data_IF_814434099920
#
_entry.id   IF_814434099920
#
_cell.length_a   1.000
_cell.length_b   1.000
_cell.length_c   1.000
_cell.angle_alpha   90.00
_cell.angle_beta   90.00
_cell.angle_gamma   90.00
#
_symmetry.space_group_name_H-M   'P 1'
#
loop_
_entity.id
_entity.type
_entity.pdbx_description
1 polymer ?
#
# COMPACT_ATOMS: atom_id res chain seq x y z
N UNK A 1 22.86 4.18 39.38
CA UNK A 1 21.87 3.28 39.74
C UNK A 1 21.13 3.34 40.77
N UNK A 2 21.64 3.16 42.03
CA UNK A 2 21.46 3.15 43.32
C UNK A 2 21.28 4.75 43.81
N UNK A 3 21.58 6.24 43.32
CA UNK A 3 20.88 7.16 43.66
C UNK A 3 19.81 7.41 43.03
N UNK A 4 19.39 6.95 42.20
CA UNK A 4 18.16 6.94 41.42
C UNK A 4 17.03 6.22 41.99
N UNK A 5 17.29 5.34 42.36
CA UNK A 5 16.46 3.98 43.30
C UNK A 5 16.12 4.02 44.75
N UNK A 6 17.20 4.85 45.06
CA UNK A 6 17.36 5.08 46.86
C UNK A 6 17.38 6.34 46.97
N UNK A 7 17.31 7.09 46.71
CA UNK A 7 17.88 8.61 47.14
C UNK A 7 16.83 9.70 46.54
N UNK A 8 16.88 9.67 44.96
CA UNK A 8 16.60 10.48 44.03
C UNK A 8 14.58 10.36 43.86
N UNK A 9 14.57 9.03 43.77
CA UNK A 9 13.17 8.35 43.40
C UNK A 9 12.90 8.90 41.49
N UNK A 10 13.59 9.02 40.83
CA UNK A 10 13.79 9.13 39.20
C UNK A 10 13.57 7.85 39.08
N UNK A 11 13.83 6.21 39.31
CA UNK A 11 13.85 5.25 38.63
C UNK A 11 13.15 4.12 39.78
N UNK A 12 12.01 3.54 39.60
CA UNK A 12 11.39 2.77 40.49
C UNK A 12 11.78 1.44 40.89
N UNK A 13 12.84 1.30 39.95
CA UNK A 13 13.68 -0.38 40.21
C UNK A 13 14.50 -0.77 39.58
N UNK A 14 15.56 -1.25 40.79
CA UNK A 14 17.26 -1.39 40.27
C UNK A 14 17.26 -2.86 40.14
N UNK A 15 17.78 -2.59 38.74
CA UNK A 15 18.35 -4.44 38.54
C UNK A 15 19.96 -4.09 38.34
N UNK A 16 20.35 -5.57 38.57
CA UNK A 16 21.66 -6.22 38.78
C UNK A 16 22.36 -6.48 37.40
N UNK A 17 21.22 -6.70 36.16
CA UNK A 17 22.44 -6.71 34.90
C UNK A 17 20.81 -6.58 34.17
N UNK A 18 21.38 -6.52 32.30
CA UNK A 18 20.42 -6.52 31.50
C UNK A 18 19.32 -7.69 31.37
N UNK A 19 19.72 -9.05 31.43
CA UNK A 19 18.60 -9.91 31.81
C UNK A 19 17.87 -9.81 32.86
N UNK A 20 18.99 -8.89 34.15
CA UNK A 20 17.21 -8.67 35.44
C UNK A 20 16.58 -7.87 34.84
N UNK A 21 17.07 -6.58 34.52
CA UNK A 21 16.15 -5.44 33.36
C UNK A 21 15.04 -5.99 32.68
N UNK A 22 15.67 -7.00 32.06
CA UNK A 22 14.37 -7.40 31.10
C UNK A 22 13.07 -8.26 31.72
N UNK A 23 13.90 -8.99 32.46
CA UNK A 23 13.10 -9.56 33.67
C UNK A 23 11.95 -8.78 34.33
N UNK A 24 11.94 -7.39 35.04
CA UNK A 24 11.41 -6.58 35.78
C UNK A 24 10.85 -6.29 34.30
N UNK A 25 10.95 -5.89 33.80
CA UNK A 25 10.38 -5.02 32.51
C UNK A 25 8.64 -6.08 32.14
N UNK A 26 9.28 -7.37 32.04
CA UNK A 26 7.75 -8.75 31.61
C UNK A 26 6.98 -8.10 32.83
N UNK A 27 7.42 -7.85 34.21
CA UNK A 27 6.61 -8.20 35.30
C UNK A 27 6.17 -6.71 35.16
N UNK A 28 6.38 -5.82 34.61
CA UNK A 28 5.55 -4.32 34.38
C UNK A 28 4.45 -4.91 33.99
N UNK A 29 5.02 -4.94 32.66
CA UNK A 29 3.87 -5.77 31.40
C UNK A 29 2.66 -6.73 31.75
N UNK A 30 3.26 -7.24 32.82
CA UNK A 30 2.17 -8.75 33.52
C UNK A 30 0.99 -7.78 34.33
N UNK A 31 1.16 -7.14 34.58
CA UNK A 31 0.36 -5.83 35.66
C UNK A 31 -0.49 -4.54 34.37
N UNK A 32 0.01 -4.56 33.96
CA UNK A 32 -1.18 -3.62 32.16
C UNK A 32 -2.73 -3.67 32.29
N UNK A 33 -3.30 -4.76 33.47
CA UNK A 33 -4.67 -4.99 33.00
C UNK A 33 -5.49 -4.64 31.51
N UNK A 34 -4.58 -5.12 30.53
CA UNK A 34 -5.45 -4.99 29.57
C UNK A 34 -6.17 -6.03 28.66
N UNK A 35 -6.84 -5.79 27.84
CA UNK A 35 -7.70 -6.45 27.01
C UNK A 35 -7.83 -5.91 25.94
N UNK A 36 -7.47 -6.89 24.63
CA UNK A 36 -8.28 -6.23 23.32
C UNK A 36 -9.83 -6.27 23.19
N UNK A 37 -9.75 -5.21 22.51
CA UNK A 37 -11.60 -5.51 22.30
C UNK A 37 -11.78 -6.13 21.20
N UNK A 38 -13.52 -6.95 21.21
CA UNK A 38 -13.65 -7.74 20.28
C UNK A 38 -14.13 -6.58 19.34
N UNK A 39 -13.26 -6.02 17.72
CA UNK A 39 -14.02 -5.09 17.52
C UNK A 39 -14.43 -5.44 15.83
N UNK A 40 -13.63 -7.16 15.42
CA UNK A 40 -14.42 -7.58 14.48
C UNK A 40 -14.43 -9.11 14.81
N UNK A 41 -15.79 -9.54 14.24
CA UNK A 41 -16.43 -10.75 13.88
C UNK A 41 -15.67 -11.12 13.13
N UNK A 42 -14.26 -12.47 13.87
CA UNK A 42 -13.47 -13.36 13.89
C UNK A 42 -14.11 -14.41 13.15
N UNK A 43 -13.55 -15.40 12.19
CA UNK A 43 -13.80 -16.91 11.75
C UNK A 43 -12.45 -17.51 11.93
N UNK A 44 -12.94 -19.32 11.97
CA UNK A 44 -11.63 -20.38 12.50
C UNK A 44 -10.59 -20.03 11.02
N UNK A 45 -9.49 -19.22 11.48
CA UNK A 45 -8.14 -19.35 10.40
C UNK A 45 -8.44 -20.71 9.58
N UNK A 46 -8.02 -20.77 7.89
CA UNK A 46 -7.77 -21.50 7.31
C UNK A 46 -6.59 -21.15 6.64
N UNK A 47 -5.81 -21.97 5.89
CA UNK A 47 -4.95 -21.75 5.21
C UNK A 47 -5.47 -21.60 3.15
N UNK A 48 -4.17 -20.65 2.76
CA UNK A 48 -4.81 -20.47 1.50
C UNK A 48 -4.86 -21.87 0.69
N UNK A 49 -5.49 -22.41 -0.17
CA UNK A 49 -5.35 -23.51 -1.08
C UNK A 49 -3.87 -23.66 -1.73
N UNK A 50 -3.17 -22.43 -2.35
CA UNK A 50 -2.20 -22.46 -2.96
C UNK A 50 -1.03 -22.39 -2.15
N UNK A 51 0.42 -22.48 -2.44
CA UNK A 51 1.56 -22.03 -1.66
C UNK A 51 1.57 -20.82 -1.74
N UNK A 52 1.74 -19.57 -0.65
CA UNK A 52 2.23 -18.97 -0.81
C UNK A 52 3.89 -18.52 -1.36
N UNK A 53 4.70 -19.67 -1.82
CA UNK A 53 5.91 -19.12 -2.52
C UNK A 53 5.39 -19.27 -3.66
N UNK A 54 4.67 -19.58 -4.42
CA UNK A 54 4.30 -19.61 -6.11
C UNK A 54 3.79 -18.20 -6.46
N UNK A 55 3.89 -16.95 -5.28
CA UNK A 55 4.23 -15.86 -4.68
C UNK A 55 5.31 -15.33 -6.42
N UNK A 56 6.33 -15.76 -5.89
CA UNK A 56 7.61 -15.48 -6.63
C UNK A 56 7.47 -15.84 -8.34
N UNK A 57 6.81 -17.00 -8.50
CA UNK A 57 6.38 -16.76 -10.07
C UNK A 57 5.52 -16.38 -10.87
N UNK A 58 4.56 -15.82 -9.68
CA UNK A 58 3.34 -15.06 -10.68
C UNK A 58 3.34 -13.81 -11.28
N UNK A 59 4.75 -12.91 -10.20
CA UNK A 59 5.10 -11.31 -10.63
C UNK A 59 5.96 -11.03 -11.87
N UNK A 60 5.84 -10.91 -13.02
CA UNK A 60 6.50 -10.68 -14.17
C UNK A 60 7.80 -10.44 -13.67
N UNK A 61 8.97 -11.34 -14.53
CA UNK A 61 10.59 -10.10 -14.14
C UNK A 61 10.53 -9.26 -15.02
N UNK A 62 9.41 -8.33 -15.94
CA UNK A 62 9.07 -7.27 -16.35
C UNK A 62 7.68 -6.61 -15.79
N UNK A 63 8.19 -5.62 -15.40
CA UNK A 63 7.36 -5.10 -14.41
C UNK A 63 6.22 -4.58 -15.53
N UNK A 64 6.07 -4.06 -16.36
CA UNK A 64 5.46 -3.85 -17.24
C UNK A 64 4.35 -4.66 -18.19
N UNK A 65 4.97 -6.38 -17.91
CA UNK A 65 3.74 -7.16 -18.52
C UNK A 65 2.69 -7.29 -17.70
N UNK A 66 1.38 -7.52 -17.86
CA UNK A 66 0.43 -7.45 -17.05
C UNK A 66 0.28 -9.01 -16.68
N UNK A 67 -0.09 -9.35 -15.23
CA UNK A 67 -0.95 -10.07 -14.74
C UNK A 67 -2.03 -10.07 -14.05
N UNK A 68 -2.40 -10.85 -13.80
CA UNK A 68 -4.09 -11.13 -12.93
C UNK A 68 -3.53 -11.01 -11.11
N UNK A 69 -4.10 -9.89 -10.65
CA UNK A 69 -3.77 -9.85 -9.25
C UNK A 69 -4.73 -10.51 -8.68
N UNK A 70 -5.77 -11.59 -9.21
CA UNK A 70 -6.20 -12.48 -8.05
C UNK A 70 -5.60 -13.87 -8.11
N UNK A 71 -4.56 -13.58 -8.57
CA UNK A 71 -2.92 -14.97 -8.69
C UNK A 71 -2.48 -14.59 -6.80
N UNK A 72 -2.60 -13.63 -6.73
CA UNK A 72 -1.63 -12.93 -5.79
C UNK A 72 -2.80 -13.01 -4.68
N UNK A 73 -4.11 -12.73 -4.73
CA UNK A 73 -4.98 -12.83 -3.78
C UNK A 73 -5.24 -13.87 -3.40
N UNK A 74 -5.56 -14.98 -4.63
CA UNK A 74 -5.49 -16.30 -3.70
C UNK A 74 -4.72 -16.84 -2.46
N UNK A 75 -3.35 -16.31 -2.59
CA UNK A 75 -2.43 -17.55 -1.86
C UNK A 75 -2.07 -16.55 -0.79
N UNK A 76 -3.10 -15.35 -0.49
CA UNK A 76 -3.23 -14.83 1.25
C UNK A 76 -4.28 -14.96 1.62
N UNK A 77 -5.34 -15.03 1.33
CA UNK A 77 -6.46 -15.24 1.59
C UNK A 77 -7.04 -16.11 2.21
N UNK A 78 -7.77 -16.69 3.38
CA UNK A 78 -7.95 -18.13 3.94
C UNK A 78 -8.95 -18.97 2.69
N UNK A 79 -8.77 -20.25 2.70
CA UNK A 79 -8.90 -20.99 1.87
C UNK A 79 -8.83 -20.30 0.39
N UNK A 80 -8.23 -19.58 -0.22
CA UNK A 80 -8.58 -18.56 -1.40
C UNK A 80 -9.60 -18.37 -1.99
N UNK A 81 -10.41 -17.78 -0.81
CA UNK A 81 -11.85 -17.51 -1.26
C UNK A 81 -12.06 -15.97 -0.94
N UNK A 82 -12.20 -15.54 -2.33
CA UNK A 82 -12.74 -13.92 -2.58
C UNK A 82 -14.03 -13.36 -3.06
N UNK A 83 -14.83 -13.03 -2.17
CA UNK A 83 -16.17 -12.74 -2.45
C UNK A 83 -16.04 -10.77 -3.41
N UNK A 84 -15.78 -11.60 -4.96
CA UNK A 84 -15.72 -10.35 -5.48
C UNK A 84 -16.64 -9.18 -5.76
N UNK A 85 -16.31 -8.06 -4.91
CA UNK A 85 -17.40 -6.80 -5.09
C UNK A 85 -17.46 -5.89 -6.94
N UNK A 86 -18.23 -5.84 -7.31
CA UNK A 86 -18.41 -5.27 -8.87
C UNK A 86 -17.30 -5.72 -10.27
N UNK A 87 -17.42 -7.59 -9.75
CA UNK A 87 -16.28 -8.27 -10.79
C UNK A 87 -15.90 -7.86 -12.07
N UNK A 88 -17.57 -7.34 -12.84
CA UNK A 88 -17.48 -6.83 -14.11
C UNK A 88 -17.20 -5.33 -14.64
N UNK A 89 -17.24 -4.31 -13.16
CA UNK A 89 -17.35 -2.90 -13.58
C UNK A 89 -15.74 -2.32 -13.11
N UNK A 90 -15.22 -1.42 -13.79
CA UNK A 90 -13.64 -1.20 -13.60
C UNK A 90 -12.74 -2.16 -13.38
N UNK A 91 -12.60 -3.43 -14.22
CA UNK A 91 -12.00 -4.48 -13.88
C UNK A 91 -10.21 -4.60 -13.64
N UNK A 92 -10.13 -3.17 -14.26
CA UNK A 92 -8.19 -2.89 -14.00
C UNK A 92 -8.25 -2.32 -11.96
N UNK A 93 -9.60 -2.31 -11.22
CA UNK A 93 -9.06 -2.46 -9.97
C UNK A 93 -9.93 -3.45 -9.20
N UNK A 94 -9.26 -4.91 -8.60
CA UNK A 94 -10.06 -5.94 -8.16
C UNK A 94 -10.64 -5.38 -6.61
N UNK A 95 -11.99 -5.26 -6.56
CA UNK A 95 -11.76 -5.12 -4.95
C UNK A 95 -12.74 -6.29 -4.08
N UNK A 96 -12.72 -6.63 -3.22
CA UNK A 96 -13.81 -7.81 -2.34
C UNK A 96 -13.42 -8.21 -0.88
N UNK A 97 -14.46 -9.24 -0.47
CA UNK A 97 -14.55 -9.61 0.48
C UNK A 97 -13.41 -10.88 1.10
N UNK A 98 -12.69 -10.78 2.11
CA UNK A 98 -12.23 -11.94 2.09
C UNK A 98 -11.59 -12.31 3.80
N UNK A 99 -10.93 -13.45 4.19
CA UNK A 99 -10.63 -13.50 5.34
C UNK A 99 -9.07 -13.70 5.27
N UNK A 100 -8.12 -13.35 6.49
CA UNK A 100 -6.76 -13.58 6.42
C UNK A 100 -6.37 -13.97 8.26
N UNK A 101 -5.94 -15.46 8.09
CA UNK A 101 -5.85 -15.66 9.54
C UNK A 101 -7.18 -15.85 10.41
N UNK A 102 -8.24 -15.60 10.10
CA UNK A 102 -9.58 -15.44 10.51
C UNK A 102 -9.91 -14.26 10.10
N UNK A 103 -9.19 -13.12 10.27
CA UNK A 103 -9.98 -11.35 10.45
C UNK A 103 -10.41 -11.68 8.98
N UNK A 104 -11.65 -10.78 8.91
CA UNK A 104 -12.38 -10.20 7.40
C UNK A 104 -11.48 -8.97 7.34
N UNK A 105 -11.45 -8.79 6.07
CA UNK A 105 -11.04 -8.21 4.96
C UNK A 105 -11.26 -7.34 3.76
N UNK A 106 -11.52 -6.12 3.50
CA UNK A 106 -11.49 -5.86 2.44
C UNK A 106 -10.26 -5.45 1.65
N UNK A 107 -9.94 -6.06 0.57
CA UNK A 107 -9.08 -5.70 -0.36
C UNK A 107 -9.71 -4.93 -1.64
N UNK A 108 -8.68 -4.26 -2.18
CA UNK A 108 -8.29 -2.94 -2.87
C UNK A 108 -6.86 -3.36 -3.87
N UNK A 109 -7.17 -4.10 -4.85
CA UNK A 109 -5.93 -4.30 -5.46
C UNK A 109 -5.92 -3.69 -7.16
N UNK A 110 -4.61 -3.39 -7.43
CA UNK A 110 -4.72 -2.60 -9.13
C UNK A 110 -4.52 -4.04 -10.03
N UNK A 111 -5.22 -3.84 -10.91
CA UNK A 111 -4.67 -5.05 -12.12
C UNK A 111 -4.86 -4.58 -13.46
N UNK A 112 -4.15 -3.20 -13.09
CA UNK A 112 -4.17 -1.70 -14.61
C UNK A 112 -4.00 -0.81 -14.01
N UNK A 113 -4.20 0.15 -15.36
CA UNK A 113 -4.55 1.56 -15.36
C UNK A 113 -5.54 1.85 -14.40
N UNK A 114 -5.96 2.85 -13.58
CA UNK A 114 -7.16 3.36 -13.05
C UNK A 114 -8.06 4.53 -13.85
N UNK A 115 -9.08 3.94 -14.15
CA UNK A 115 -9.98 4.55 -14.93
C UNK A 115 -11.31 5.22 -13.97
N UNK A 116 -12.01 6.09 -14.21
CA UNK A 116 -13.15 6.78 -13.75
C UNK A 116 -14.10 6.02 -13.08
N UNK A 117 -14.25 4.64 -13.83
CA UNK A 117 -15.23 3.52 -13.31
C UNK A 117 -14.37 2.34 -11.73
N UNK A 118 -13.00 2.24 -12.36
CA UNK A 118 -11.99 1.81 -11.26
C UNK A 118 -12.52 3.12 -9.74
N UNK A 119 -12.36 3.84 -9.96
CA UNK A 119 -11.53 5.13 -8.85
C UNK A 119 -13.70 5.40 -8.24
N UNK A 120 -14.28 5.08 -9.08
CA UNK A 120 -16.06 4.95 -7.90
C UNK A 120 -16.43 3.66 -7.63
N UNK A 121 -15.78 2.28 -8.06
CA UNK A 121 -15.85 0.98 -7.51
C UNK A 121 -14.86 1.07 -6.26
N UNK A 122 -13.91 1.73 -6.24
CA UNK A 122 -12.79 1.88 -5.30
C UNK A 122 -13.63 2.83 -3.65
N UNK A 123 -13.67 3.77 -4.42
CA UNK A 123 -14.84 4.48 -3.35
C UNK A 123 -15.78 4.24 -2.61
N UNK A 124 -16.60 3.54 -2.84
CA UNK A 124 -17.63 2.57 -3.10
C UNK A 124 -17.69 1.51 -2.22
N UNK A 125 -16.54 0.59 -2.97
CA UNK A 125 -15.98 -0.37 -2.02
C UNK A 125 -15.58 -0.02 -0.52
N UNK A 126 -15.07 1.54 -0.45
CA UNK A 126 -14.52 1.61 0.84
C UNK A 126 -15.51 2.12 2.11
N UNK A 127 -16.51 2.75 1.32
CA UNK A 127 -17.96 3.36 2.21
C UNK A 127 -18.33 1.90 2.93
N UNK A 128 -18.63 0.71 1.92
CA UNK A 128 -19.30 -0.40 2.25
C UNK A 128 -17.97 -1.40 3.57
N UNK A 129 -16.79 -1.04 3.58
CA UNK A 129 -15.87 -1.77 4.47
C UNK A 129 -16.09 -0.25 5.93
N UNK A 130 -16.07 0.34 5.74
CA UNK A 130 -16.06 1.44 6.86
C UNK A 130 -17.44 1.59 7.40
N UNK A 131 -18.52 1.16 6.76
CA UNK A 131 -20.14 0.93 7.07
C UNK A 131 -19.62 -0.12 8.15
N UNK A 132 -18.85 -1.38 7.97
CA UNK A 132 -19.25 -2.37 8.05
C UNK A 132 -17.80 -2.95 9.73
N UNK A 133 -16.92 -1.46 9.45
CA UNK A 133 -16.31 -1.85 10.81
C UNK A 133 -14.79 -2.82 9.97
N UNK A 134 -15.13 -2.91 8.62
CA UNK A 134 -13.92 -4.06 8.35
C UNK A 134 -12.55 -3.27 7.60
N UNK A 135 -11.43 -3.88 8.02
CA UNK A 135 -9.79 -3.75 7.94
C UNK A 135 -10.05 -3.66 6.14
N UNK A 136 -9.20 -2.68 5.85
CA UNK A 136 -8.70 -2.36 4.24
C UNK A 136 -7.46 -2.77 3.88
N UNK A 137 -7.20 -4.27 3.05
CA UNK A 137 -5.94 -4.00 2.71
C UNK A 137 -5.57 -4.01 0.89
N UNK A 138 -4.59 -2.79 0.58
CA UNK A 138 -4.25 -2.17 -0.34
C UNK A 138 -2.95 -3.19 -0.83
N UNK A 139 -2.90 -3.63 -1.76
CA UNK A 139 -2.23 -4.05 -2.83
C UNK A 139 -1.79 -3.20 -4.18
N UNK A 140 -0.69 -2.51 -4.46
CA UNK A 140 -0.01 -1.44 -5.07
C UNK A 140 0.34 -1.95 -6.31
N UNK A 141 -0.23 -1.91 -7.21
CA UNK A 141 0.39 -2.25 -8.78
C UNK A 141 0.09 -0.85 -9.61
N UNK A 142 0.41 0.31 -9.45
CA UNK A 142 -0.14 1.11 -10.09
C UNK A 142 0.87 2.10 -10.66
N UNK A 143 0.42 2.07 -12.09
CA UNK A 143 1.54 3.20 -12.75
C UNK A 143 0.53 4.61 -12.82
N UNK A 144 -0.95 4.89 -13.11
CA UNK A 144 -1.22 6.41 -12.53
C UNK A 144 -2.75 6.34 -13.23
N UNK A 145 -3.44 7.00 -13.40
CA UNK A 145 -5.02 7.24 -14.12
C UNK A 145 -4.42 7.16 -15.63
N UNK A 146 -5.76 6.90 -16.23
CA UNK A 146 -5.87 7.19 -17.68
C UNK A 146 -5.91 8.38 -18.44
N UNK A 147 -4.93 9.00 -18.91
CA UNK A 147 -4.49 10.39 -19.62
C UNK A 147 -5.13 10.39 -21.41
N UNK A 148 -5.87 11.88 -21.31
CA UNK A 148 -6.40 11.74 -22.67
C UNK A 148 -7.54 12.72 -22.73
N UNK A 149 -7.68 13.78 -23.49
CA UNK A 149 -8.84 14.57 -23.55
C UNK A 149 -10.45 13.91 -23.31
N UNK A 150 -10.23 13.09 -23.73
CA UNK A 150 -11.89 12.25 -23.37
C UNK A 150 -12.14 11.68 -22.02
N UNK A 151 -10.89 11.66 -21.44
CA UNK A 151 -11.25 11.43 -20.01
C UNK A 151 -11.60 12.07 -18.80
N UNK A 152 -10.29 13.35 -19.41
CA UNK A 152 -10.49 14.62 -18.57
C UNK A 152 -11.87 15.24 -18.84
N UNK A 153 -12.18 15.25 -20.15
CA UNK A 153 -13.91 15.59 -20.01
C UNK A 153 -15.56 14.85 -19.64
N UNK A 154 -14.61 13.67 -19.38
CA UNK A 154 -15.64 12.99 -18.48
C UNK A 154 -15.47 12.95 -16.79
N UNK A 155 -14.18 13.79 -16.40
CA UNK A 155 -14.31 13.97 -14.88
C UNK A 155 -13.48 12.79 -14.24
N UNK A 156 -12.29 12.66 -15.07
CA UNK A 156 -11.47 11.62 -14.10
C UNK A 156 -11.08 12.21 -12.59
N UNK A 157 -10.95 13.60 -12.90
CA UNK A 157 -9.76 13.76 -11.72
C UNK A 157 -11.21 13.94 -10.75
N UNK A 158 -12.37 14.07 -10.60
CA UNK A 158 -13.61 14.10 -9.92
C UNK A 158 -13.60 13.09 -9.45
N UNK A 159 -14.06 11.63 -10.44
CA UNK A 159 -13.87 10.39 -9.80
C UNK A 159 -12.88 9.81 -9.02
N UNK A 160 -11.62 10.16 -9.32
CA UNK A 160 -10.46 9.77 -8.85
C UNK A 160 -10.24 10.44 -7.58
N UNK A 161 -10.89 11.55 -7.00
CA UNK A 161 -11.03 12.63 -6.37
C UNK A 161 -12.25 12.04 -4.96
N UNK A 162 -12.97 11.34 -5.57
CA UNK A 162 -13.82 10.36 -4.77
C UNK A 162 -13.15 8.81 -3.87
N UNK A 163 -12.34 8.49 -4.41
CA UNK A 163 -11.49 7.41 -4.09
C UNK A 163 -10.50 8.15 -3.08
N UNK A 164 -9.90 9.15 -3.27
CA UNK A 164 -9.02 10.14 -2.00
C UNK A 164 -9.56 10.38 -1.07
N UNK A 165 -11.04 10.96 -1.34
CA UNK A 165 -12.04 11.47 -0.08
C UNK A 165 -11.93 9.91 0.56
N UNK A 166 -12.65 8.51 -0.24
CA UNK A 166 -12.79 7.57 0.85
C UNK A 166 -11.93 7.01 1.55
N UNK A 167 -10.42 7.07 1.36
CA UNK A 167 -9.48 6.62 1.84
C UNK A 167 -8.97 7.47 2.66
N UNK A 168 -8.75 8.76 2.75
CA UNK A 168 -8.64 9.86 3.89
C UNK A 168 -9.62 9.74 4.64
N UNK A 169 -10.56 9.06 4.66
CA UNK A 169 -11.50 9.62 6.19
C UNK A 169 -11.90 8.55 6.74
N UNK A 170 -11.55 6.89 5.72
CA UNK A 170 -11.66 5.80 6.31
C UNK A 170 -10.86 5.63 7.48
N UNK A 171 -11.51 5.12 8.81
CA UNK A 171 -11.22 5.17 10.00
C UNK A 171 -10.79 3.61 10.46
N UNK A 172 -11.29 2.60 9.75
CA UNK A 172 -10.88 1.74 9.96
C UNK A 172 -9.30 1.29 9.50
N UNK A 173 -8.85 0.23 10.03
CA UNK A 173 -7.42 -0.02 9.98
C UNK A 173 -7.41 -0.22 8.67
N UNK A 174 -5.69 0.56 8.12
CA UNK A 174 -5.70 0.18 6.64
C UNK A 174 -4.37 -0.19 6.59
N UNK A 175 -4.09 -1.43 5.70
CA UNK A 175 -2.58 -1.57 5.71
C UNK A 175 -1.89 -1.48 4.09
N UNK A 176 -1.45 -1.28 3.76
CA UNK A 176 -0.45 -1.47 2.66
C UNK A 176 0.64 -2.33 2.17
N UNK A 177 0.35 -3.02 0.78
CA UNK A 177 1.68 -3.79 0.51
C UNK A 177 1.42 -3.17 -1.15
N UNK A 178 3.05 -2.47 -1.40
CA UNK A 178 3.14 -2.38 -2.43
C UNK A 178 4.27 -3.51 -3.43
N UNK A 179 3.52 -4.31 -3.99
CA UNK A 179 3.55 -5.49 -4.93
C UNK A 179 4.21 -5.32 -6.27
N UNK A 180 4.17 -4.01 -6.82
CA UNK A 180 4.49 -3.75 -8.06
C UNK A 180 4.96 -2.18 -8.16
N UNK A 181 4.18 -1.65 -9.16
CA UNK A 181 4.39 0.17 -9.32
C UNK A 181 3.55 0.63 -8.49
N UNK A 182 4.34 1.73 -7.36
CA UNK A 182 3.62 3.04 -7.21
C UNK A 182 4.12 4.14 -7.57
N UNK A 183 3.58 4.85 -8.31
CA UNK A 183 3.54 6.10 -9.26
C UNK A 183 2.37 7.06 -8.92
N UNK A 184 3.04 8.50 -8.65
CA UNK A 184 2.25 10.23 -8.92
C UNK A 184 0.64 9.77 -8.04
N UNK A 185 -0.84 9.98 -8.89
CA UNK A 185 -2.13 9.93 -8.17
C UNK A 185 -2.47 8.79 -7.82
N UNK A 186 -1.97 7.68 -8.59
CA UNK A 186 -2.24 5.77 -7.99
C UNK A 186 -1.85 5.98 -6.26
N UNK A 187 -0.78 6.03 -6.32
CA UNK A 187 -0.30 6.02 -4.85
C UNK A 187 -1.09 6.60 -3.64
N UNK A 188 -1.81 7.54 -4.26
CA UNK A 188 -2.75 8.53 -3.77
C UNK A 188 -3.90 7.46 -3.19
N UNK A 189 -4.69 7.22 -4.10
CA UNK A 189 -5.88 6.66 -4.42
C UNK A 189 -5.82 5.23 -3.90
N UNK A 190 -4.56 4.78 -3.70
CA UNK A 190 -4.16 3.14 -3.29
C UNK A 190 -3.75 3.51 -1.68
N UNK A 191 -4.09 4.15 -1.32
CA UNK A 191 -3.46 4.27 0.52
C UNK A 191 -2.19 4.44 0.90
N UNK A 192 -0.95 4.99 -0.45
CA UNK A 192 -0.01 5.24 0.41
C UNK A 192 0.55 6.00 1.24
N UNK A 193 1.64 6.54 1.82
CA UNK A 193 2.35 6.77 2.80
C UNK A 193 1.63 8.09 3.77
N UNK A 194 1.50 9.22 2.72
CA UNK A 194 0.78 10.10 3.30
C UNK A 194 -0.71 9.88 4.00
N UNK A 195 -1.49 8.61 3.43
CA UNK A 195 -2.79 8.32 3.95
C UNK A 195 -2.80 7.51 5.80
N UNK A 196 -2.14 7.59 5.86
CA UNK A 196 -1.47 7.09 7.55
C UNK A 196 -2.36 5.58 7.51
N UNK A 197 -1.90 4.78 6.82
CA UNK A 197 -2.14 2.92 6.89
C UNK A 197 -1.41 2.71 8.05
N UNK A 198 -1.91 1.77 9.19
CA UNK A 198 -1.35 1.46 10.16
C UNK A 198 0.20 0.71 10.02
N UNK A 199 -0.13 0.16 8.58
CA UNK A 199 1.38 -0.32 8.16
C UNK A 199 1.48 -0.14 6.57
N UNK A 200 2.50 0.37 6.25
CA UNK A 200 3.15 0.08 5.20
C UNK A 200 3.94 -0.62 4.07
N UNK A 201 4.22 -1.58 3.74
CA UNK A 201 5.07 -2.46 3.41
C UNK A 201 5.61 -2.71 1.67
N UNK A 202 6.94 -2.97 1.46
CA UNK A 202 7.12 -3.60 0.14
C UNK A 202 7.93 -4.32 -0.33
N UNK A 203 7.64 -4.74 -1.42
CA UNK A 203 7.79 -6.26 -1.96
C UNK A 203 9.91 -5.53 -2.88
N UNK A 204 10.21 -6.80 -2.89
CA UNK A 204 11.85 -6.45 -3.35
C UNK A 204 11.89 -6.28 -5.21
N UNK A 205 10.36 -6.28 -5.67
CA UNK A 205 10.68 -5.91 -6.82
C UNK A 205 9.68 -4.83 -7.12
N UNK A 206 9.81 -4.02 -6.25
CA UNK A 206 8.42 -2.77 -6.49
C UNK A 206 9.13 -1.43 -6.82
N UNK A 207 8.26 -0.38 -7.29
CA UNK A 207 9.37 0.69 -7.71
C UNK A 207 8.33 2.13 -7.08
N UNK A 208 9.03 2.93 -6.47
CA UNK A 208 8.05 4.01 -5.85
C UNK A 208 8.63 5.24 -6.48
N UNK A 209 7.89 6.01 -6.88
CA UNK A 209 8.12 7.43 -7.76
C UNK A 209 7.08 8.36 -8.01
N UNK A 210 7.14 9.77 -8.22
CA UNK A 210 6.30 10.69 -9.20
C UNK A 210 5.48 9.75 -10.02
N UNK A 211 6.37 9.47 -11.22
CA UNK A 211 6.15 8.40 -12.38
C UNK A 211 6.69 7.59 -12.41
N UNK A 212 6.56 7.25 -13.86
CA UNK A 212 7.42 6.26 -14.07
C UNK A 212 9.31 6.61 -15.13
N UNK A 213 10.05 5.86 -14.84
CA UNK A 213 11.41 6.08 -14.89
C UNK A 213 11.25 6.26 -16.55
N UNK A 214 10.83 5.59 -17.42
CA UNK A 214 10.67 5.54 -18.82
C UNK A 214 9.64 6.74 -19.66
N UNK A 215 8.83 6.75 -18.25
CA UNK A 215 7.75 8.12 -18.81
C UNK A 215 8.24 9.58 -18.12
N UNK A 216 8.78 9.81 -17.59
CA UNK A 216 9.85 10.55 -16.98
C UNK A 216 10.95 11.49 -18.10
N UNK A 217 11.67 10.29 -18.45
CA UNK A 217 12.18 10.54 -19.44
C UNK A 217 11.93 10.96 -21.17
N UNK A 218 10.71 10.33 -21.35
CA UNK A 218 9.94 10.42 -22.76
C UNK A 218 9.55 11.96 -22.46
N UNK A 219 8.60 12.37 -21.55
CA UNK A 219 8.04 13.60 -21.03
C UNK A 219 9.22 14.81 -20.96
N UNK A 220 10.59 14.60 -20.51
CA UNK A 220 11.54 15.60 -20.25
C UNK A 220 12.03 15.75 -22.02
N UNK A 221 12.22 14.74 -22.86
CA UNK A 221 12.61 14.27 -23.90
C UNK A 221 11.82 14.92 -24.84
N UNK A 222 10.37 15.02 -24.96
CA UNK A 222 9.53 16.14 -25.75
C UNK A 222 9.60 17.19 -25.58
N UNK A 223 9.63 17.63 -23.99
CA UNK A 223 10.13 19.43 -23.90
C UNK A 223 10.93 19.98 -24.58
N UNK A 224 12.37 18.97 -24.29
CA UNK A 224 13.64 19.33 -24.94
C UNK A 224 13.55 19.53 -26.41
N UNK A 225 13.36 18.73 -27.17
CA UNK A 225 12.70 18.31 -28.42
C UNK A 225 11.78 19.94 -28.69
N UNK A 226 10.74 20.00 -28.38
CA UNK A 226 9.92 21.01 -28.67
C UNK A 226 10.77 22.77 -28.55
N UNK A 227 11.66 23.00 -27.48
CA UNK A 227 12.20 24.13 -27.34
C UNK A 227 13.32 23.92 -28.27
N UNK A 228 14.15 23.22 -28.62
CA UNK A 228 15.05 22.65 -30.06
C UNK A 228 14.86 23.32 -31.49
N UNK A 229 13.12 22.35 -31.19
CA UNK A 229 12.79 23.11 -32.35
C UNK A 229 11.96 24.72 -32.87
N UNK A 230 11.76 25.01 -31.37
CA UNK A 230 11.60 26.49 -31.48
C UNK A 230 12.64 27.49 -31.51
N UNK A 231 14.19 26.93 -31.39
CA UNK A 231 15.09 27.58 -31.68
C UNK A 231 15.63 27.12 -32.89
N UNK A 232 15.44 26.55 -33.83
CA UNK A 232 15.38 26.33 -35.37
C UNK A 232 16.79 24.97 -35.00
N UNK A 233 17.01 24.31 -34.09
CA UNK A 233 17.74 23.15 -33.64
C UNK A 233 16.95 21.85 -33.66
N UNK A 234 17.66 20.96 -34.13
CA UNK A 234 17.60 19.61 -33.72
C UNK A 234 18.44 18.92 -33.32
N UNK A 235 18.01 17.46 -32.76
CA UNK A 235 19.04 17.01 -32.31
C UNK A 235 19.28 14.89 -32.32
N UNK A 236 19.93 14.74 -32.61
CA UNK A 236 20.33 13.11 -33.11
C UNK A 236 19.19 11.75 -32.23
N UNK A 237 19.26 11.15 -32.59
CA UNK A 237 18.62 9.73 -31.96
C UNK A 237 19.20 9.25 -30.58
N UNK A 238 20.79 9.60 -30.47
CA UNK A 238 21.74 9.44 -29.80
C UNK A 238 21.58 10.37 -29.01
N UNK A 239 21.54 11.11 -29.30
CA UNK A 239 22.02 12.58 -28.24
C UNK A 239 20.58 12.38 -27.36
N UNK A 240 19.10 12.46 -28.07
CA UNK A 240 17.91 11.74 -27.24
C UNK A 240 18.36 10.79 -26.44
N UNK A 241 18.71 9.68 -26.40
CA UNK A 241 18.83 8.73 -25.87
C UNK A 241 19.81 8.96 -24.14
N UNK A 242 21.12 9.74 -24.83
CA UNK A 242 22.08 10.24 -23.97
C UNK A 242 21.41 11.15 -22.89
N UNK A 243 20.55 11.30 -23.39
CA UNK A 243 19.78 12.27 -22.56
C UNK A 243 18.75 12.27 -21.60
N UNK A 244 17.87 10.81 -21.96
CA UNK A 244 17.29 9.91 -21.41
C UNK A 244 17.67 9.09 -20.38
N UNK A 245 18.78 8.52 -20.58
CA UNK A 245 19.90 7.83 -19.80
C UNK A 245 20.07 8.24 -18.10
N UNK A 246 20.19 9.19 -18.04
CA UNK A 246 20.56 10.03 -16.90
C UNK A 246 19.26 10.10 -15.99
N UNK A 247 18.13 10.08 -16.75
CA UNK A 247 17.15 10.44 -15.90
C UNK A 247 16.22 8.97 -15.28
N UNK A 248 16.83 8.02 -16.28
CA UNK A 248 15.92 6.70 -15.89
C UNK A 248 16.62 5.68 -15.36
N UNK A 249 18.09 6.25 -15.19
CA UNK A 249 19.27 5.95 -13.66
C UNK A 249 18.52 6.69 -12.52
N UNK A 250 18.43 8.04 -12.37
CA UNK A 250 18.23 7.94 -11.07
C UNK A 250 16.40 8.08 -10.69
N UNK A 251 15.34 7.44 -11.76
CA UNK A 251 14.55 6.98 -11.29
C UNK A 251 14.65 5.50 -10.47
N UNK A 252 15.57 5.05 -11.48
CA UNK A 252 15.51 3.32 -11.05
C UNK A 252 16.09 3.57 -9.38
N UNK A 253 17.87 4.34 -9.58
CA UNK A 253 18.10 4.35 -7.77
C UNK A 253 16.95 4.79 -6.77
N UNK A 254 16.31 6.31 -7.30
CA UNK A 254 15.43 7.04 -6.58
C UNK A 254 14.40 5.96 -5.69
N UNK A 255 13.95 4.96 -6.69
CA UNK A 255 12.35 4.28 -6.52
C UNK A 255 12.73 2.49 -6.00
N UNK A 256 14.10 2.10 -6.31
CA UNK A 256 14.35 1.41 -5.20
C UNK A 256 14.16 0.86 -4.18
N UNK A 257 12.99 -0.20 -4.07
CA UNK A 257 12.81 -0.56 -2.70
C UNK A 257 13.81 -0.16 -1.00
N UNK A 258 15.39 -0.41 -1.30
CA UNK A 258 16.24 0.04 -0.10
C UNK A 258 16.02 1.85 -0.36
N UNK A 259 15.93 2.70 -1.27
CA UNK A 259 16.24 3.72 -1.20
C UNK A 259 15.10 4.08 -0.27
N UNK A 260 13.83 3.99 -0.65
CA UNK A 260 12.52 4.05 0.08
C UNK A 260 12.38 3.67 1.50
N UNK A 261 13.25 2.39 1.48
CA UNK A 261 12.88 1.61 3.38
C UNK A 261 14.27 2.61 4.23
N UNK A 262 15.59 3.15 3.52
CA UNK A 262 16.47 3.33 3.86
C UNK A 262 15.51 4.70 4.91
N UNK A 263 14.64 5.53 4.38
CA UNK A 263 14.38 7.10 4.51
C UNK A 263 12.67 6.93 5.06
N UNK A 264 11.94 5.63 5.66
CA UNK A 264 11.04 5.46 6.20
C UNK A 264 9.84 5.75 5.22
N UNK A 265 9.95 5.47 4.06
CA UNK A 265 8.38 5.77 3.27
C UNK A 265 7.70 4.41 3.04
N UNK A 266 8.33 3.44 3.68
CA UNK A 266 7.47 2.03 4.05
C UNK A 266 8.08 1.78 5.64
N UNK A 267 7.66 0.68 6.26
CA UNK A 267 7.66 -0.04 7.59
C UNK A 267 8.57 -1.26 7.10
N UNK A 268 9.32 -1.37 6.12
CA UNK A 268 10.42 -2.66 5.76
C UNK A 268 10.00 -3.20 4.44
N UNK A 269 11.13 -3.58 3.38
CA UNK A 269 10.83 -4.48 2.97
C UNK A 269 10.97 -5.74 3.26
N UNK A 270 9.94 -6.75 2.63
CA UNK A 270 9.34 -8.00 2.81
C UNK A 270 9.69 -9.03 1.77
N UNK A 271 9.45 -10.45 2.40
CA UNK A 271 9.29 -11.70 1.39
C UNK A 271 7.87 -11.71 1.07
N UNK A 272 7.84 -11.62 -0.34
CA UNK A 272 6.71 -11.69 -1.12
C UNK A 272 5.40 -12.92 -0.55
N UNK A 273 6.23 -14.10 0.27
CA UNK A 273 5.85 -15.40 0.23
C UNK A 273 5.45 -14.86 2.02
N UNK A 274 5.49 -14.16 2.72
CA UNK A 274 5.48 -13.64 4.16
C UNK A 274 4.44 -12.53 3.88
N UNK A 275 4.14 -12.40 3.33
CA UNK A 275 2.87 -11.08 3.54
C UNK A 275 1.58 -11.60 3.60
N UNK A 276 1.22 -13.05 4.16
CA UNK A 276 0.11 -13.20 4.44
C UNK A 276 0.53 -12.94 6.12
N UNK A 277 1.85 -13.73 6.95
CA UNK A 277 1.85 -13.65 7.98
C UNK A 277 2.09 -12.46 8.77
N UNK A 278 3.10 -11.49 7.77
CA UNK A 278 2.88 -10.14 8.45
C UNK A 278 1.34 -9.49 8.32
N UNK A 279 0.79 -9.39 7.66
CA UNK A 279 -0.23 -8.64 7.60
C UNK A 279 -1.50 -9.32 8.54
N UNK A 280 -1.74 -10.37 9.31
CA UNK A 280 -2.10 -11.32 10.32
C UNK A 280 -1.79 -10.77 11.34
N UNK A 281 -0.21 -10.70 11.52
CA UNK A 281 0.15 -9.79 12.83
C UNK A 281 -0.25 -8.55 13.10
N UNK A 282 0.03 -7.62 11.91
CA UNK A 282 -0.28 -6.14 11.71
C UNK A 282 -1.97 -5.89 11.90
N UNK A 283 -2.88 -6.83 11.48
CA UNK A 283 -3.92 -7.26 11.79
C UNK A 283 -4.54 -7.15 12.93
N UNK A 284 -3.68 -8.02 13.99
CA UNK A 284 -4.07 -8.54 15.31
C UNK A 284 -3.81 -7.34 15.90
N UNK A 285 -2.44 -7.01 15.75
CA UNK A 285 -2.32 -5.54 16.55
C UNK A 285 -2.64 -4.55 16.71
N UNK A 286 -3.08 -4.00 15.63
CA UNK A 286 -3.57 -3.01 15.10
C UNK A 286 -5.38 -3.19 16.06
N UNK A 287 -5.90 -4.39 16.00
CA UNK A 287 -7.30 -4.60 17.11
C UNK A 287 -7.16 -4.16 18.22
N UNK A 288 -6.03 -4.10 19.44
CA UNK A 288 -5.82 -3.82 20.58
C UNK A 288 -6.21 -2.07 20.44
N UNK A 289 -6.83 -1.45 19.63
CA UNK A 289 -7.26 0.17 19.22
C UNK A 289 -8.54 -0.51 19.03
N UNK A 290 -10.04 0.18 19.77
CA UNK A 290 -10.69 -0.01 18.77
C UNK A 290 -11.19 0.62 17.58
N UNK A 291 -12.00 0.13 16.47
CA UNK A 291 -12.50 0.48 15.18
C UNK A 291 -13.45 1.63 15.44
N UNK A 292 -12.52 3.26 15.02
CA UNK A 292 -13.61 4.00 14.77
C UNK A 292 -14.59 4.50 13.59
N UNK A 293 -15.66 5.11 14.72
CA UNK A 293 -16.18 5.57 13.30
C UNK A 293 -16.15 6.23 11.96
N UNK A 294 -16.10 6.00 11.12
CA UNK A 294 -15.61 6.74 10.11
C UNK A 294 -16.89 8.03 9.54
N UNK A 295 -16.43 9.16 9.24
CA UNK A 295 -17.39 10.57 8.99
C UNK A 295 -16.63 11.08 7.67
N UNK A 296 -17.04 10.89 6.06
CA UNK A 296 -16.66 11.17 5.19
C UNK A 296 -16.41 12.13 5.04
N UNK A 297 -15.54 12.99 4.19
CA UNK A 297 -16.00 14.38 3.93
C UNK A 297 -16.52 14.84 2.65
N UNK A 298 -17.25 16.24 2.08
CA UNK A 298 -17.74 16.25 0.79
C UNK A 298 -17.12 15.22 -0.11
N UNK A 299 -18.05 14.80 -1.31
CA UNK A 299 -17.73 13.63 -2.18
C UNK A 299 -18.37 14.69 -3.79
N UNK A 300 -17.11 15.15 -4.63
CA UNK A 300 -17.19 15.55 -5.50
C UNK A 300 -18.12 14.93 -6.35
N UNK A 301 -19.13 14.81 -6.62
CA UNK A 301 -20.09 14.12 -7.84
C UNK A 301 -19.85 14.15 -9.45
#
# INVERSE_FOLDING_TARGET
>A
ADVHTRLSGVADHLAENDAHALWIVRRIAANFNRVKPASVKLSAPEEPLYDPEELYGIIPSDTRKPYDVREVIARLVDGSRLDEFKQRYGTTLVCGFAAIAGYPVGIVANNGILFSESAQKGAHFIELCSQRGIPLVFLQNITGFMVGKAYENKGIAKDGAKMVTAVSCAKVPKFTVIIGGSHGAGNYGMCGRAYAPRFLWMWPNSRISVMGGEQAANVLATIRRDALKAAGKQWSAEEEEAFKAPVRAQYESQGHPYYASARLWDDGVIDPAQTRRVLALAISASLNAPVEKTAFGVFRM
#
